data_IF_627907879658
#
_entry.id   IF_627907879658
#
_cell.length_a   1.000
_cell.length_b   1.000
_cell.length_c   1.000
_cell.angle_alpha   90.00
_cell.angle_beta   90.00
_cell.angle_gamma   90.00
#
_symmetry.space_group_name_H-M   'P 1'
#
loop_
_entity.id
_entity.type
_entity.pdbx_description
1 polymer ?
#
# COMPACT_ATOMS: atom_id res chain seq x y z
N UNK A 1 0.38 2.99 -30.87
CA UNK A 1 -0.27 3.84 -30.37
C UNK A 1 0.30 3.45 -28.66
N UNK A 2 0.71 4.19 -27.69
CA UNK A 2 0.77 4.28 -27.14
C UNK A 2 -0.48 4.68 -25.90
N UNK A 3 -0.83 3.97 -25.30
CA UNK A 3 -1.57 4.10 -24.08
C UNK A 3 -0.88 5.25 -23.19
N UNK A 4 -1.33 6.74 -22.88
CA UNK A 4 -0.85 6.90 -21.58
C UNK A 4 -0.59 6.47 -20.69
N UNK A 5 0.17 6.32 -20.06
CA UNK A 5 0.99 5.92 -18.35
C UNK A 5 0.48 6.93 -17.43
N UNK A 6 0.07 7.88 -17.73
CA UNK A 6 0.32 8.55 -16.50
C UNK A 6 -1.28 7.89 -15.82
N UNK A 7 -0.96 7.95 -14.10
CA UNK A 7 -2.06 7.70 -13.35
C UNK A 7 -3.48 8.62 -13.17
N UNK A 8 -4.46 7.97 -13.72
CA UNK A 8 -5.50 8.57 -14.26
C UNK A 8 -6.44 8.74 -13.18
N UNK A 9 -7.07 10.02 -13.15
CA UNK A 9 -7.87 10.15 -11.49
C UNK A 9 -8.02 9.07 -10.29
N UNK A 10 -8.74 7.98 -11.22
CA UNK A 10 -9.46 7.13 -10.06
C UNK A 10 -7.69 6.55 -9.08
N UNK A 11 -6.53 6.42 -9.89
CA UNK A 11 -5.74 5.64 -9.04
C UNK A 11 -5.22 6.28 -8.22
N UNK A 12 -5.06 8.09 -8.30
CA UNK A 12 -4.82 8.84 -7.35
C UNK A 12 -5.80 9.09 -6.28
N UNK A 13 -6.99 9.12 -7.01
CA UNK A 13 -8.22 8.87 -5.73
C UNK A 13 -8.05 7.88 -4.28
N UNK A 14 -8.17 6.26 -4.82
CA UNK A 14 -7.97 5.20 -4.07
C UNK A 14 -6.47 5.22 -3.09
N UNK A 15 -5.46 5.84 -3.87
CA UNK A 15 -4.55 6.01 -3.36
C UNK A 15 -4.62 7.02 -1.80
N UNK A 16 -5.24 7.94 -2.23
CA UNK A 16 -5.49 9.27 -0.98
C UNK A 16 -6.78 8.40 -0.39
N UNK A 17 -7.32 7.69 -0.56
CA UNK A 17 -8.02 6.78 0.67
C UNK A 17 -7.12 6.12 1.22
N UNK A 18 -6.14 5.39 0.68
CA UNK A 18 -5.11 4.09 1.09
C UNK A 18 -4.27 4.86 2.35
N UNK A 19 -3.72 6.14 1.84
CA UNK A 19 -2.76 7.27 2.55
C UNK A 19 -3.90 7.65 4.10
N UNK A 20 -5.48 8.28 3.93
CA UNK A 20 -6.11 8.79 4.85
C UNK A 20 -6.36 7.53 6.10
N UNK A 21 -7.01 6.18 5.44
CA UNK A 21 -6.89 4.90 6.11
C UNK A 21 -5.35 4.62 6.56
N UNK A 22 -4.53 4.41 6.13
CA UNK A 22 -3.08 4.52 6.79
C UNK A 22 -2.97 5.31 8.22
N UNK A 23 -3.07 6.82 7.79
CA UNK A 23 -2.58 7.88 8.81
C UNK A 23 -3.93 7.23 9.74
N UNK A 24 -5.12 7.27 9.96
CA UNK A 24 -5.76 6.71 10.80
C UNK A 24 -5.37 5.94 11.85
N UNK A 25 -5.42 4.41 11.02
CA UNK A 25 -4.62 3.24 12.12
C UNK A 25 -3.31 3.84 12.99
N UNK A 26 -2.04 4.86 12.28
CA UNK A 26 -1.06 5.02 13.00
C UNK A 26 -1.62 5.55 14.36
N UNK A 27 -2.35 6.92 13.78
CA UNK A 27 -3.60 8.11 15.26
C UNK A 27 -3.52 6.98 16.16
N UNK A 28 -3.68 5.62 15.89
CA UNK A 28 -4.88 4.45 17.19
C UNK A 28 -3.61 3.85 17.69
N UNK A 29 -2.20 3.84 17.41
CA UNK A 29 -1.30 3.00 17.62
C UNK A 29 -1.58 1.34 16.96
N UNK A 30 -1.98 1.72 15.88
CA UNK A 30 -1.76 0.35 14.88
C UNK A 30 -0.94 0.16 14.10
N UNK A 31 0.48 -0.51 14.14
CA UNK A 31 1.82 -0.81 13.59
C UNK A 31 1.96 -1.47 12.50
N UNK A 32 0.49 -2.52 12.46
CA UNK A 32 0.27 -3.39 11.14
C UNK A 32 0.85 -3.22 10.00
N UNK A 33 1.05 -3.73 9.33
CA UNK A 33 1.70 -3.70 7.87
C UNK A 33 0.15 -3.33 7.04
N UNK A 34 0.66 -2.24 6.17
CA UNK A 34 -0.55 -2.12 5.25
C UNK A 34 -0.30 -2.61 3.88
N UNK A 35 -0.90 -3.71 3.18
CA UNK A 35 -0.15 -4.19 2.19
C UNK A 35 -0.46 -2.94 0.85
N UNK A 36 -0.09 -2.67 -0.12
CA UNK A 36 -0.16 -1.85 -1.14
C UNK A 36 -0.06 -3.47 -2.37
N UNK A 37 -1.11 -4.03 -2.27
CA UNK A 37 -1.57 -5.26 -3.03
C UNK A 37 -1.68 -4.71 -4.72
N UNK A 38 -2.39 -3.56 -5.00
CA UNK A 38 -2.95 -3.30 -6.67
C UNK A 38 -1.63 -2.67 -7.06
N UNK A 39 -0.72 -3.31 -8.17
CA UNK A 39 0.29 -2.92 -9.21
C UNK A 39 -0.50 -1.56 -9.86
N UNK A 40 -1.30 -1.51 -9.95
CA UNK A 40 -1.79 -0.48 -10.30
C UNK A 40 -2.13 1.00 -9.97
N UNK A 41 -2.14 0.73 -8.49
CA UNK A 41 -2.26 1.88 -7.44
C UNK A 41 -1.12 2.65 -7.09
N UNK A 42 0.33 1.15 -6.92
CA UNK A 42 1.60 1.21 -6.42
C UNK A 42 2.13 1.81 -7.67
N UNK A 43 1.99 2.05 -9.31
CA UNK A 43 2.23 2.67 -10.20
C UNK A 43 2.29 4.21 -10.08
N UNK A 44 0.72 3.96 -9.81
CA UNK A 44 0.43 5.79 -9.30
C UNK A 44 1.34 6.69 -8.41
N UNK A 45 1.37 5.67 -7.15
CA UNK A 45 2.25 6.06 -6.11
C UNK A 45 3.92 6.68 -6.47
N UNK A 46 4.61 5.47 -7.66
CA UNK A 46 5.82 5.70 -7.68
C UNK A 46 5.61 6.71 -8.68
N UNK A 47 5.04 6.73 -9.67
CA UNK A 47 4.64 7.97 -10.72
C UNK A 47 4.70 9.09 -9.29
N UNK A 48 3.69 9.63 -8.71
CA UNK A 48 3.86 10.51 -7.59
C UNK A 48 4.95 10.89 -6.59
N UNK A 49 5.40 9.98 -6.43
CA UNK A 49 6.77 10.05 -5.60
C UNK A 49 8.08 10.35 -6.28
N UNK A 50 7.93 10.53 -7.88
CA UNK A 50 8.99 11.18 -8.79
C UNK A 50 9.44 12.59 -8.12
N UNK A 51 7.90 13.39 -7.82
CA UNK A 51 8.05 14.37 -7.32
C UNK A 51 8.19 15.04 -5.81
N UNK A 52 8.94 15.00 -4.74
CA UNK A 52 8.76 15.25 -3.28
C UNK A 52 7.62 16.41 -3.22
N UNK A 53 7.90 17.38 -4.31
CA UNK A 53 6.83 18.57 -3.52
C UNK A 53 5.21 17.91 -3.84
N UNK A 54 5.19 17.44 -4.92
CA UNK A 54 3.43 16.49 -5.51
C UNK A 54 3.31 15.69 -4.19
N UNK A 55 4.20 14.48 -3.87
CA UNK A 55 3.63 13.36 -3.08
C UNK A 55 3.98 14.26 -1.41
N UNK A 56 4.63 15.19 -0.94
CA UNK A 56 4.37 16.46 0.00
C UNK A 56 3.11 16.83 0.23
N UNK A 57 2.08 17.55 -0.53
CA UNK A 57 1.10 18.29 -0.65
C UNK A 57 0.41 17.28 -1.04
N UNK A 58 0.38 15.90 -1.55
CA UNK A 58 -0.61 14.63 -1.38
C UNK A 58 -0.69 14.55 -0.40
N UNK A 59 0.11 13.78 0.83
CA UNK A 59 0.22 13.61 1.67
C UNK A 59 -0.15 14.65 2.70
N UNK A 60 -0.08 15.47 2.78
CA UNK A 60 -1.02 16.85 3.58
C UNK A 60 -2.07 16.54 3.40
N UNK A 61 -3.08 16.75 1.96
CA UNK A 61 -4.01 16.89 1.86
C UNK A 61 -4.69 15.37 1.90
N UNK A 62 -4.42 14.14 2.34
CA UNK A 62 -5.08 13.23 2.40
C UNK A 62 -5.33 12.00 3.70
N UNK A 63 -3.45 12.76 4.37
CA UNK A 63 -3.10 11.85 5.38
C UNK A 63 -2.54 12.84 6.81
N UNK A 64 -2.40 14.46 6.27
CA UNK A 64 -2.32 15.40 6.99
C UNK A 64 -0.95 14.71 7.92
N UNK A 65 -0.25 13.87 7.66
CA UNK A 65 1.35 13.81 7.92
C UNK A 65 1.99 12.87 6.88
N UNK A 66 3.10 13.49 6.53
CA UNK A 66 3.98 12.36 5.75
C UNK A 66 3.86 11.38 5.83
N UNK A 67 3.52 10.40 4.72
CA UNK A 67 3.84 8.85 4.20
C UNK A 67 4.75 8.38 3.26
N UNK A 68 5.59 7.58 3.61
CA UNK A 68 6.80 7.12 2.50
C UNK A 68 6.23 5.71 2.11
N UNK A 69 7.42 5.04 0.71
CA UNK A 69 6.95 3.83 0.24
C UNK A 69 8.32 2.92 0.71
N UNK A 70 7.90 1.95 1.21
CA UNK A 70 8.66 0.92 1.43
C UNK A 70 8.34 -0.61 0.60
N UNK A 71 10.00 -0.60 0.18
CA UNK A 71 9.27 -2.71 -0.40
C UNK A 71 9.22 -3.10 0.75
N UNK A 72 7.88 -3.97 0.91
CA UNK A 72 7.54 -5.37 1.83
C UNK A 72 6.69 -6.41 1.37
N UNK A 73 7.44 -7.37 0.91
CA UNK A 73 7.22 -8.67 0.54
C UNK A 73 6.28 -9.36 1.65
N UNK A 74 5.35 -10.01 1.01
CA UNK A 74 4.50 -10.86 1.92
C UNK A 74 2.99 -11.58 1.01
N UNK A 75 2.56 -12.17 1.41
CA UNK A 75 1.36 -12.99 1.07
C UNK A 75 0.63 -13.25 1.86
N UNK A 76 -0.98 -13.02 1.80
CA UNK A 76 -2.04 -13.64 2.89
C UNK A 76 -2.90 -12.44 2.82
N UNK A 77 -4.02 -12.52 3.46
CA UNK A 77 -5.53 -11.79 3.96
C UNK A 77 -4.85 -9.90 3.80
N UNK A 78 -5.30 -9.09 3.14
CA UNK A 78 -5.07 -8.26 3.49
C UNK A 78 -6.21 -6.96 4.27
N UNK A 79 -5.91 -7.20 5.55
CA UNK A 79 -6.68 -6.87 6.73
C UNK A 79 -7.24 -5.52 6.63
N UNK A 80 -7.19 -4.66 5.93
CA UNK A 80 -7.19 -3.03 5.95
C UNK A 80 -8.63 -3.00 4.78
N UNK A 81 -8.90 -4.42 4.05
CA UNK A 81 -9.99 -4.25 3.32
C UNK A 81 -11.11 -3.97 3.66
N UNK A 82 -11.31 -4.59 5.16
CA UNK A 82 -12.64 -4.47 5.79
C UNK A 82 -12.96 -2.86 6.00
N UNK A 83 -11.67 -2.19 7.18
CA UNK A 83 -11.72 -0.88 7.32
C UNK A 83 -12.22 0.08 5.93
N UNK A 84 -11.24 -0.37 4.87
CA UNK A 84 -11.57 0.50 3.76
C UNK A 84 -12.97 0.56 3.37
N UNK A 85 -13.84 -0.94 3.28
CA UNK A 85 -15.27 -1.15 2.62
C UNK A 85 -16.09 -0.36 3.69
N UNK A 86 -16.10 -0.05 4.88
CA UNK A 86 -16.71 0.61 5.96
C UNK A 86 -16.88 1.99 5.65
N UNK A 87 -15.53 2.92 5.40
CA UNK A 87 -15.01 3.89 5.41
C UNK A 87 -15.82 4.76 4.09
N UNK A 88 -15.52 3.97 3.19
CA UNK A 88 -15.20 4.55 1.75
C UNK A 88 -16.32 3.09 0.63
N UNK A 89 -16.69 2.30 1.20
CA UNK A 89 -17.49 1.24 0.10
C UNK A 89 -17.11 0.68 -0.46
N UNK A 90 -17.01 -0.10 -1.45
CA UNK A 90 -16.58 -1.62 -1.93
C UNK A 90 -15.42 -1.11 -2.80
N UNK A 91 -14.28 -2.15 -2.49
CA UNK A 91 -13.13 -1.50 -3.34
C UNK A 91 -13.56 -1.83 -5.14
N UNK A 92 -12.90 -0.35 -5.83
CA UNK A 92 -13.44 -0.76 -7.08
C UNK A 92 -12.38 -1.08 -7.90
N UNK A 93 -12.72 -1.60 -9.36
CA UNK A 93 -12.13 -2.86 -10.26
C UNK A 93 -10.17 -2.54 -10.03
N UNK A 94 -9.70 -1.08 -10.12
CA UNK A 94 -8.54 -0.62 -10.35
C UNK A 94 -7.79 -1.29 -9.06
N UNK A 95 -8.29 -1.70 -7.90
CA UNK A 95 -7.41 -2.42 -6.80
C UNK A 95 -6.63 -4.02 -7.03
N UNK A 96 -7.66 -4.54 -8.01
CA UNK A 96 -7.47 -5.45 -8.56
C UNK A 96 -6.65 -5.44 -10.15
N UNK A 97 -6.70 -4.64 -10.65
CA UNK A 97 -5.52 -4.36 -11.76
C UNK A 97 -4.04 -4.48 -11.52
N UNK A 98 -3.44 -5.36 -12.04
CA UNK A 98 -1.92 -4.85 -12.58
C UNK A 98 -1.58 -4.06 -12.95
N UNK A 99 -0.35 -3.55 -13.45
CA UNK A 99 0.29 -2.30 -14.15
C UNK A 99 -0.12 -1.81 -15.34
N UNK A 100 -0.49 -2.61 -16.25
CA UNK A 100 -0.96 -2.34 -17.41
C UNK A 100 -2.25 -2.18 -17.65
N UNK A 101 -3.17 -2.18 -16.09
CA UNK A 101 -4.36 -2.21 -15.96
C UNK A 101 -5.84 -3.33 -16.67
N UNK A 102 -4.36 -4.54 -16.56
CA UNK A 102 -5.51 -5.54 -16.86
C UNK A 102 -6.07 -6.30 -15.20
N UNK A 103 -7.79 -6.44 -15.58
CA UNK A 103 -8.13 -6.76 -13.92
C UNK A 103 -7.82 -8.36 -13.97
N UNK A 104 -7.76 -8.83 -12.51
CA UNK A 104 -7.76 -9.97 -12.01
C UNK A 104 -8.78 -10.42 -11.78
N UNK A 105 -9.72 -11.02 -12.65
CA UNK A 105 -10.75 -11.38 -12.26
C UNK A 105 -11.24 -12.51 -11.16
N UNK A 106 -10.07 -13.58 -11.11
CA UNK A 106 -10.61 -14.19 -9.89
C UNK A 106 -10.37 -13.76 -8.62
N UNK A 107 -9.28 -12.73 -8.38
CA UNK A 107 -9.00 -11.98 -7.01
C UNK A 107 -10.35 -11.39 -6.75
N UNK A 108 -11.21 -10.64 -8.21
CA UNK A 108 -11.97 -9.42 -7.75
C UNK A 108 -12.86 -10.37 -7.62
N UNK A 109 -13.87 -11.27 -8.72
CA UNK A 109 -14.31 -12.32 -8.30
C UNK A 109 -15.09 -13.02 -6.91
N UNK A 110 -13.60 -12.94 -6.30
CA UNK A 110 -13.61 -13.79 -5.11
C UNK A 110 -13.77 -12.25 -3.83
N UNK A 111 -13.27 -11.44 -4.00
CA UNK A 111 -13.49 -10.24 -3.02
C UNK A 111 -15.04 -10.27 -3.36
N UNK A 112 -15.42 -9.80 -4.52
CA UNK A 112 -17.62 -9.52 -4.59
C UNK A 112 -18.37 -10.67 -4.10
N UNK A 113 -17.54 -11.86 -3.98
CA UNK A 113 -18.11 -13.05 -3.06
C UNK A 113 -18.04 -12.95 -1.86
N UNK A 114 -17.12 -12.51 -1.09
CA UNK A 114 -16.66 -13.12 0.08
C UNK A 114 -16.47 -11.35 0.71
N UNK A 115 -16.04 -10.59 0.60
CA UNK A 115 -15.64 -9.25 1.06
C UNK A 115 -14.05 -9.44 1.07
N UNK A 116 -13.53 -10.24 0.53
CA UNK A 116 -11.53 -10.49 1.47
C UNK A 116 -10.74 -10.60 0.58
N UNK A 117 -9.68 -9.92 0.61
CA UNK A 117 -8.64 -10.10 -0.33
C UNK A 117 -7.63 -10.80 0.01
N UNK A 118 -7.20 -12.19 -0.64
CA UNK A 118 -6.10 -12.71 0.03
C UNK A 118 -5.22 -12.89 -1.66
N UNK A 119 -4.29 -12.07 -0.96
CA UNK A 119 -3.44 -12.11 -2.42
C UNK A 119 -1.80 -11.79 -1.78
N UNK A 120 -0.82 -11.89 -2.88
CA UNK A 120 0.38 -11.33 -2.60
C UNK A 120 0.59 -9.68 -2.85
N UNK A 121 1.59 -8.99 -1.95
CA UNK A 121 1.88 -7.65 -2.09
C UNK A 121 3.65 -7.78 -2.28
N UNK A 122 4.28 -6.45 -2.74
CA UNK A 122 5.61 -5.90 -2.58
C UNK A 122 5.94 -5.17 -1.87
N UNK A 123 5.01 -4.00 -1.51
CA UNK A 123 4.66 -2.30 -1.52
C UNK A 123 4.04 -2.08 -0.27
N UNK A 124 4.25 -1.08 0.73
CA UNK A 124 3.60 -0.79 2.09
C UNK A 124 4.34 0.51 2.23
N UNK A 125 2.88 1.38 2.79
CA UNK A 125 3.55 2.88 3.55
C UNK A 125 4.23 2.64 4.73
N UNK A 126 5.21 3.45 4.80
CA UNK A 126 5.75 3.86 5.86
C UNK A 126 5.97 5.19 6.65
N UNK A 127 5.89 5.45 8.04
CA UNK A 127 6.41 7.01 8.19
C UNK A 127 6.94 7.34 7.60
N UNK A 128 7.12 8.64 6.70
CA UNK A 128 8.48 9.30 5.84
C UNK A 128 8.84 9.93 7.34
N UNK A 129 10.24 10.37 7.35
CA UNK A 129 11.06 11.15 8.32
C UNK A 129 11.25 10.35 9.85
N UNK A 130 11.62 9.23 9.62
CA UNK A 130 12.59 8.42 10.75
C UNK A 130 13.88 9.38 10.62
N UNK A 131 14.52 10.05 11.66
CA UNK A 131 16.23 10.61 11.49
C UNK A 131 16.50 9.37 11.91
N UNK A 132 17.30 8.37 10.96
CA UNK A 132 17.80 7.17 10.89
C UNK A 132 18.35 6.71 9.80
N UNK A 133 19.79 7.61 9.49
CA UNK A 133 20.82 6.91 8.71
C UNK A 133 20.83 5.47 9.32
N UNK A 134 20.39 4.29 8.74
CA UNK A 134 20.66 2.96 9.63
C UNK A 134 20.77 2.25 8.31
N UNK A 135 21.91 2.02 7.76
CA UNK A 135 21.87 0.31 6.77
C UNK A 135 20.86 -0.46 7.31
N UNK A 136 20.16 -1.31 6.55
CA UNK A 136 19.08 -2.12 6.72
C UNK A 136 20.39 -3.82 7.15
N UNK A 137 20.63 -3.74 8.39
CA UNK A 137 21.19 -4.93 9.04
C UNK A 137 20.68 -6.33 8.67
N UNK A 138 21.33 -6.79 7.45
CA UNK A 138 20.87 -8.08 7.85
C UNK A 138 20.67 -9.02 8.54
N UNK A 139 19.55 -9.72 9.95
CA UNK A 139 19.52 -10.57 10.32
C UNK A 139 20.58 -11.82 10.09
N UNK A 140 21.97 -11.45 10.66
CA UNK A 140 22.82 -12.84 11.31
C UNK A 140 22.24 -13.96 11.88
N UNK A 141 21.82 -14.92 11.53
CA UNK A 141 21.48 -16.00 12.57
C UNK A 141 22.72 -16.86 13.05
N UNK A 142 22.67 -16.25 14.67
CA UNK A 142 23.27 -16.93 15.57
C UNK A 142 22.62 -18.03 16.14
N UNK A 143 23.80 -19.34 15.91
CA UNK A 143 22.93 -20.44 16.38
C UNK A 143 22.92 -20.50 17.64
N UNK A 144 22.02 -21.29 18.48
CA UNK A 144 22.17 -21.59 19.88
C UNK A 144 23.12 -22.42 20.41
N UNK A 145 23.64 -21.90 21.50
CA UNK A 145 24.51 -23.18 22.37
C UNK A 145 23.98 -23.21 23.46
N UNK A 146 24.09 -25.03 23.74
CA UNK A 146 23.38 -25.49 24.69
C UNK A 146 24.32 -25.41 25.87
N UNK A 147 23.62 -25.46 26.96
CA UNK A 147 24.18 -25.14 28.44
C UNK A 147 24.96 -26.24 28.82
N UNK A 148 25.82 -26.74 29.21
CA UNK A 148 26.50 -27.82 30.11
C UNK A 148 27.06 -27.33 31.06
#
# INVERSE_FOLDING_TARGET
MDVPTSPVGIELDELGKFFALYAERRSRGDDRVMPMFSARVDAAWHHLATDPADLASFCHRFAGTPIGHAPVKGAGRVDWVDEYTDRFGALPAVWFADASGKIDAEILSRYERTGTVVTNWDCSPVPSGGEGDDEVATPTRTAAARRS
#
